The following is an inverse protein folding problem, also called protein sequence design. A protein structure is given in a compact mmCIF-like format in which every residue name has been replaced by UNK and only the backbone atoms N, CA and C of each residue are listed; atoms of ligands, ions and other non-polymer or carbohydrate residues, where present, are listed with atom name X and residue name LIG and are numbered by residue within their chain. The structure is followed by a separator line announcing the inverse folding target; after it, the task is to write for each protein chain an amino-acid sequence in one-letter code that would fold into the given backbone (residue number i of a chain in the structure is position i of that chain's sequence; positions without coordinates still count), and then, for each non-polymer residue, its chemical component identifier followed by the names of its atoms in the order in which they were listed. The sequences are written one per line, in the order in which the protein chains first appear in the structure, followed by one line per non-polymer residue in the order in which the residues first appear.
data_IF_409664147274
#
_entry.id   IF_409664147274
#
_cell.length_a   1.000
_cell.length_b   1.000
_cell.length_c   1.000
_cell.angle_alpha   90.00
_cell.angle_beta   90.00
_cell.angle_gamma   90.00
#
_symmetry.space_group_name_H-M   'P 1'
#
loop_
_entity.id
_entity.type
_entity.pdbx_description
1 polymer ?
#
# COMPACT_ATOMS: atom_id res chain seq x y z
N UNK A 1 42.32 -9.95 -19.37
CA UNK A 1 41.69 -9.97 -18.19
C UNK A 1 40.28 -9.56 -18.28
N UNK A 2 39.82 -10.47 -17.15
CA UNK A 2 38.60 -10.46 -17.41
C UNK A 2 37.57 -9.35 -17.12
N UNK A 3 36.76 -9.37 -18.46
CA UNK A 3 35.67 -8.34 -17.64
C UNK A 3 35.05 -7.84 -16.47
N UNK A 4 34.89 -9.76 -15.70
CA UNK A 4 34.29 -10.19 -14.56
C UNK A 4 35.13 -8.89 -13.24
N UNK A 5 36.41 -7.81 -13.78
CA UNK A 5 36.39 -7.40 -12.69
C UNK A 5 36.02 -5.73 -12.73
N UNK A 6 35.05 -5.23 -13.86
CA UNK A 6 34.64 -4.10 -14.23
C UNK A 6 33.48 -3.87 -13.06
N UNK A 7 32.32 -5.46 -13.18
CA UNK A 7 31.13 -5.06 -12.77
C UNK A 7 31.01 -5.50 -10.81
N UNK A 8 32.10 -5.43 -10.47
CA UNK A 8 32.54 -5.59 -8.93
C UNK A 8 32.61 -4.39 -8.15
N UNK A 9 32.93 -3.43 -8.79
CA UNK A 9 32.94 -1.99 -8.26
C UNK A 9 31.80 -1.07 -8.12
N UNK A 10 30.28 -1.29 -8.44
CA UNK A 10 29.43 -0.21 -8.66
C UNK A 10 28.41 -1.58 -8.24
N UNK A 11 28.29 -2.44 -7.49
CA UNK A 11 27.71 -3.41 -6.49
C UNK A 11 27.55 -2.86 -5.51
N UNK A 12 27.46 -1.40 -5.11
CA UNK A 12 27.36 -2.03 -2.69
C UNK A 12 26.32 -2.35 -2.42
N UNK A 13 25.61 -3.81 -2.51
CA UNK A 13 25.08 -4.44 -2.14
C UNK A 13 24.98 -4.18 -0.52
N UNK A 14 24.56 -3.05 0.03
CA UNK A 14 23.71 -3.15 1.60
C UNK A 14 23.54 -4.84 1.15
N UNK A 15 23.80 -5.88 1.62
CA UNK A 15 22.88 -7.28 2.40
C UNK A 15 22.67 -6.87 3.64
N UNK A 16 21.26 -6.52 3.87
CA UNK A 16 20.42 -6.43 5.05
C UNK A 16 20.67 -7.60 5.92
N UNK A 17 21.71 -8.05 7.10
CA UNK A 17 22.15 -9.29 7.77
C UNK A 17 20.68 -9.80 8.26
N UNK A 18 20.18 -10.75 7.67
CA UNK A 18 19.50 -11.45 8.68
C UNK A 18 19.92 -13.14 8.43
N UNK A 19 20.46 -13.66 9.89
CA UNK A 19 21.05 -15.00 9.66
C UNK A 19 19.81 -16.07 9.96
N UNK A 20 19.47 -16.93 8.42
CA UNK A 20 19.08 -18.24 8.43
C UNK A 20 19.59 -19.11 9.27
N UNK A 21 18.77 -19.65 10.11
CA UNK A 21 19.52 -21.32 10.83
C UNK A 21 18.39 -21.86 10.38
N UNK A 22 18.32 -23.36 9.69
CA UNK A 22 17.27 -24.57 9.90
C UNK A 22 17.82 -25.35 10.99
N UNK A 23 17.06 -26.91 10.79
CA UNK A 23 15.99 -26.76 12.09
C UNK A 23 16.60 -27.72 13.15
N UNK A 24 15.66 -27.77 14.30
CA UNK A 24 15.70 -29.11 15.10
C UNK A 24 14.84 -29.31 15.95
N UNK A 25 14.28 -30.71 15.81
CA UNK A 25 12.99 -31.46 16.15
C UNK A 25 13.07 -31.45 17.52
N UNK A 26 12.42 -31.97 18.03
CA UNK A 26 11.13 -31.76 19.36
C UNK A 26 11.67 -32.54 20.71
N UNK A 27 11.04 -33.25 22.04
CA UNK A 27 10.43 -32.84 22.78
C UNK A 27 10.43 -32.52 24.24
N UNK A 28 9.49 -31.90 24.78
CA UNK A 28 9.36 -32.17 26.64
C UNK A 28 9.21 -31.24 27.46
N UNK A 29 8.44 -31.11 28.16
CA UNK A 29 8.28 -30.64 30.09
C UNK A 29 8.44 -29.47 30.09
N UNK A 30 8.00 -28.57 30.93
CA UNK A 30 6.92 -28.45 31.87
C UNK A 30 5.72 -27.31 31.84
N UNK A 31 4.96 -27.72 32.27
CA UNK A 31 3.43 -27.27 32.22
C UNK A 31 3.07 -26.19 33.60
N UNK A 32 2.78 -25.23 33.76
CA UNK A 32 2.21 -24.61 34.85
C UNK A 32 3.17 -23.80 35.48
N UNK A 33 3.05 -22.43 36.01
CA UNK A 33 1.69 -21.97 36.77
C UNK A 33 1.36 -20.28 36.04
N UNK A 34 0.18 -20.26 36.69
CA UNK A 34 -0.48 -18.96 37.09
C UNK A 34 -1.63 -18.34 35.82
N UNK A 35 -2.44 -18.42 35.60
CA UNK A 35 -3.78 -17.80 35.47
C UNK A 35 -3.85 -16.20 36.15
N UNK A 36 -3.10 -15.35 35.77
CA UNK A 36 -3.16 -13.93 36.06
C UNK A 36 -4.27 -13.31 35.29
N UNK A 37 -5.07 -12.52 35.86
CA UNK A 37 -6.61 -12.29 36.02
C UNK A 37 -6.52 -11.75 34.45
N UNK A 38 -7.24 -12.49 33.14
CA UNK A 38 -7.25 -11.21 32.11
C UNK A 38 -7.86 -10.41 31.93
N UNK A 39 -7.31 -9.22 32.30
CA UNK A 39 -7.33 -7.75 32.46
C UNK A 39 -8.09 -7.78 30.80
N UNK A 40 -9.35 -7.43 30.94
CA UNK A 40 -10.05 -7.27 29.87
C UNK A 40 -9.53 -5.62 28.91
N UNK A 41 -8.63 -5.72 28.34
CA UNK A 41 -8.26 -5.08 27.18
C UNK A 41 -8.98 -4.11 26.69
N UNK A 42 -10.12 -3.51 27.11
CA UNK A 42 -10.85 -2.50 26.27
C UNK A 42 -9.90 -1.98 25.05
N UNK A 43 -10.08 -2.85 24.27
CA UNK A 43 -9.97 -2.64 23.02
C UNK A 43 -10.33 -0.93 23.05
N UNK A 44 -9.12 -0.13 22.94
CA UNK A 44 -9.70 1.32 22.49
C UNK A 44 -9.55 1.05 20.63
N UNK A 45 -11.15 1.22 20.27
CA UNK A 45 -11.47 1.83 18.85
C UNK A 45 -10.42 2.66 18.47
N UNK A 46 -9.50 1.90 17.59
CA UNK A 46 -8.59 3.08 16.54
C UNK A 46 -9.03 3.85 16.14
N UNK A 47 -9.06 4.98 15.91
CA UNK A 47 -10.07 6.06 15.42
C UNK A 47 -9.42 5.70 13.86
N UNK A 48 -10.73 5.88 13.11
CA UNK A 48 -10.82 5.43 11.60
C UNK A 48 -10.57 6.71 10.96
N UNK A 49 -9.36 5.83 9.59
CA UNK A 49 -8.77 7.04 8.85
C UNK A 49 -9.24 7.77 7.98
N UNK A 50 -9.83 9.24 8.13
CA UNK A 50 -10.73 9.88 7.13
C UNK A 50 -10.97 10.08 5.84
N UNK A 51 -9.44 9.63 5.26
CA UNK A 51 -8.68 9.91 3.77
C UNK A 51 -9.73 9.12 3.12
N UNK A 52 -10.12 7.97 3.35
CA UNK A 52 -11.05 7.02 2.17
C UNK A 52 -12.25 7.53 2.06
N UNK A 53 -13.13 8.29 3.05
CA UNK A 53 -14.29 8.70 2.91
C UNK A 53 -13.82 10.39 1.75
N UNK A 54 -13.11 10.81 2.27
CA UNK A 54 -12.54 12.50 1.89
C UNK A 54 -12.28 12.02 -0.10
N UNK A 55 -11.38 11.23 -0.22
CA UNK A 55 -11.50 10.71 -1.45
C UNK A 55 -12.61 10.51 -2.39
N UNK A 56 -13.10 9.53 -1.75
CA UNK A 56 -14.74 9.01 -2.65
C UNK A 56 -15.57 10.52 -2.81
N UNK A 57 -15.73 11.32 -1.67
CA UNK A 57 -16.47 12.58 -1.84
C UNK A 57 -15.96 13.36 -2.85
N UNK A 58 -14.34 13.28 -2.91
CA UNK A 58 -13.46 14.50 -3.78
C UNK A 58 -13.58 13.93 -5.30
N UNK A 59 -13.77 12.26 -5.37
CA UNK A 59 -13.69 11.80 -6.80
C UNK A 59 -15.34 11.98 -7.37
N UNK A 60 -16.60 12.40 -6.91
CA UNK A 60 -17.72 12.51 -6.94
C UNK A 60 -17.92 13.89 -7.40
N UNK A 61 -17.17 15.20 -7.02
CA UNK A 61 -17.33 16.35 -7.05
C UNK A 61 -17.23 16.66 -8.47
N UNK A 62 -17.79 17.49 -9.05
CA UNK A 62 -17.77 18.19 -10.61
C UNK A 62 -16.79 18.60 -11.35
N UNK A 63 -15.55 18.41 -10.78
CA UNK A 63 -13.96 19.03 -11.05
C UNK A 63 -13.29 18.10 -11.45
N UNK A 64 -13.92 16.71 -10.27
CA UNK A 64 -12.99 15.47 -10.85
C UNK A 64 -13.86 14.18 -11.08
N UNK A 65 -15.11 14.03 -11.27
CA UNK A 65 -15.80 13.43 -11.88
C UNK A 65 -15.92 12.46 -13.56
N UNK A 66 -15.32 13.67 -14.25
CA UNK A 66 -14.97 13.22 -15.34
C UNK A 66 -14.16 12.44 -15.57
N UNK A 67 -12.21 12.79 -14.72
CA UNK A 67 -11.42 12.70 -14.57
C UNK A 67 -12.01 10.88 -14.31
N UNK A 68 -12.05 10.84 -13.13
CA UNK A 68 -12.98 9.39 -12.33
C UNK A 68 -12.76 8.39 -13.24
N UNK A 69 -14.20 9.17 -13.89
CA UNK A 69 -15.58 8.46 -15.36
C UNK A 69 -14.29 7.48 -16.22
N UNK A 70 -12.82 8.64 -16.72
CA UNK A 70 -11.91 8.05 -17.89
C UNK A 70 -11.34 7.38 -17.47
N UNK A 71 -11.44 6.98 -15.96
CA UNK A 71 -9.86 6.18 -15.28
C UNK A 71 -10.58 5.06 -14.92
N UNK A 72 -12.03 4.79 -14.86
CA UNK A 72 -13.04 3.83 -14.51
C UNK A 72 -13.41 2.95 -15.89
N UNK A 73 -13.52 4.06 -16.65
CA UNK A 73 -13.54 3.22 -18.03
C UNK A 73 -12.46 2.53 -18.64
N UNK A 74 -11.47 3.51 -18.63
CA UNK A 74 -9.83 2.59 -19.16
C UNK A 74 -9.60 1.41 -18.08
N UNK A 75 -9.84 1.07 -17.07
CA UNK A 75 -10.00 0.39 -16.45
C UNK A 75 -10.32 -0.90 -16.97
N UNK A 76 -11.68 -1.11 -17.31
CA UNK A 76 -12.55 -1.69 -17.83
C UNK A 76 -12.55 -2.34 -18.75
N UNK A 77 -11.85 -1.02 -19.89
CA UNK A 77 -11.50 -1.84 -21.50
C UNK A 77 -10.00 -2.73 -20.93
N UNK A 78 -9.02 -2.17 -20.38
CA UNK A 78 -8.02 -3.28 -20.13
C UNK A 78 -8.00 -4.30 -19.38
N UNK A 79 -9.10 -4.40 -18.46
CA UNK A 79 -9.53 -5.57 -18.03
C UNK A 79 -9.96 -6.55 -18.97
N UNK A 80 -11.05 -5.98 -19.63
CA UNK A 80 -11.44 -6.84 -20.80
C UNK A 80 -10.85 -7.06 -21.69
N UNK A 81 -9.64 -7.16 -22.12
CA UNK A 81 -8.77 -6.79 -22.93
C UNK A 81 -9.09 -6.44 -24.24
N UNK A 82 -9.49 -5.19 -24.16
CA UNK A 82 -9.99 -4.65 -25.37
C UNK A 82 -8.99 -3.26 -25.39
N UNK A 83 -8.20 -3.29 -24.67
CA UNK A 83 -6.92 -2.25 -24.88
C UNK A 83 -6.09 -2.23 -25.95
N UNK A 84 -5.44 -1.47 -26.36
CA UNK A 84 -4.13 -1.87 -27.58
C UNK A 84 -3.16 -2.53 -26.66
N UNK A 85 -2.13 -3.20 -27.10
CA UNK A 85 -0.97 -3.71 -26.96
C UNK A 85 -0.37 -3.44 -26.04
N UNK A 86 -0.36 -3.45 -24.71
CA UNK A 86 0.86 -2.83 -23.78
C UNK A 86 0.04 -1.68 -22.68
N UNK A 87 -1.48 -1.37 -23.17
CA UNK A 87 -2.07 -0.17 -22.53
C UNK A 87 -1.60 -0.45 -21.32
N UNK A 88 -1.81 0.76 -20.43
CA UNK A 88 -2.41 1.21 -18.80
C UNK A 88 -3.02 1.94 -18.51
N UNK A 89 -3.58 2.06 -17.70
CA UNK A 89 -4.45 3.44 -17.20
C UNK A 89 -3.71 4.78 -16.38
N UNK A 90 -2.56 4.51 -16.73
CA UNK A 90 -1.54 5.03 -15.55
C UNK A 90 -1.91 6.72 -16.29
N UNK A 91 -1.97 6.97 -17.15
CA UNK A 91 -2.00 8.67 -17.57
C UNK A 91 -3.77 9.00 -16.79
N UNK A 92 -4.68 8.69 -17.09
CA UNK A 92 -6.28 8.26 -16.12
C UNK A 92 -6.04 8.33 -15.04
N UNK A 93 -5.18 7.38 -14.36
CA UNK A 93 -4.48 7.48 -12.91
C UNK A 93 -4.50 8.89 -12.14
N UNK A 94 -3.22 9.33 -13.09
CA UNK A 94 -2.76 10.72 -12.76
C UNK A 94 -3.29 11.72 -12.82
N UNK A 95 -4.50 11.75 -14.11
CA UNK A 95 -5.25 12.83 -14.07
C UNK A 95 -6.43 12.92 -12.79
N UNK A 96 -7.20 11.50 -12.65
CA UNK A 96 -8.09 11.48 -11.46
C UNK A 96 -7.13 12.20 -10.16
N UNK A 97 -5.57 11.16 -9.82
CA UNK A 97 -5.31 11.43 -8.58
C UNK A 97 -5.00 13.01 -8.11
N UNK A 98 -4.56 13.77 -9.53
CA UNK A 98 -4.18 15.02 -9.84
C UNK A 98 -5.14 16.23 -9.10
N UNK A 99 -6.59 15.24 -9.63
CA UNK A 99 -7.85 16.00 -9.59
C UNK A 99 -8.34 16.30 -7.78
N UNK A 100 -7.81 14.75 -7.31
CA UNK A 100 -8.63 14.42 -5.80
C UNK A 100 -7.44 14.45 -4.81
N UNK A 101 -6.48 14.65 -4.99
CA UNK A 101 -5.57 15.36 -4.19
C UNK A 101 -5.40 16.69 -3.83
N UNK A 102 -6.07 17.48 -5.10
CA UNK A 102 -5.79 19.02 -4.88
C UNK A 102 -7.15 19.39 -3.86
N UNK A 103 -8.05 18.44 -4.63
CA UNK A 103 -9.79 18.63 -3.32
C UNK A 103 -9.38 17.71 -1.81
N UNK A 104 -8.55 16.41 -1.66
CA UNK A 104 -8.78 16.21 -0.30
C UNK A 104 -7.37 16.30 0.28
N UNK A 105 -6.33 16.73 -0.20
CA UNK A 105 -5.58 17.39 0.75
C UNK A 105 -6.01 18.51 2.06
N UNK A 106 -6.61 19.49 1.29
CA UNK A 106 -7.02 20.54 2.52
C UNK A 106 -7.68 19.98 3.63
N UNK A 107 -8.70 19.31 3.42
CA UNK A 107 -10.20 18.57 3.66
C UNK A 107 -9.11 17.52 5.20
N UNK A 108 -8.27 16.39 4.31
CA UNK A 108 -7.81 15.89 5.06
C UNK A 108 -6.81 16.68 6.45
N UNK A 109 -5.89 17.79 6.23
CA UNK A 109 -4.94 18.14 6.82
C UNK A 109 -5.54 18.95 8.12
N UNK A 110 -7.31 19.32 7.31
CA UNK A 110 -7.97 19.95 8.77
C UNK A 110 -8.57 19.10 9.72
N UNK A 111 -8.36 17.57 9.50
CA UNK A 111 -9.04 16.48 10.44
C UNK A 111 -7.42 15.63 11.03
N UNK A 112 -6.64 15.68 10.99
CA UNK A 112 -5.42 15.34 10.97
C UNK A 112 -4.82 16.04 12.27
N UNK A 113 -4.68 15.50 13.95
CA UNK A 113 -3.99 16.72 14.98
C UNK A 113 -2.63 16.33 15.00
#
# INVERSE_FOLDING_TARGET
MSLSSLFSSFVSTVYADAPAEEPKEEPKAEEEPAEEPAAEEEEEEEPEDPLPEIIEECKETKACAAAAHHFAHCEEKVNAGEGFPHEDCVEELYHMMHCVNNCSAPKLFAKLK
#
